data_IF_154365704266
#
_entry.id   IF_154365704266
#
_cell.length_a   1.000
_cell.length_b   1.000
_cell.length_c   1.000
_cell.angle_alpha   90.00
_cell.angle_beta   90.00
_cell.angle_gamma   90.00
#
_symmetry.space_group_name_H-M   'P 1'
#
loop_
_entity.id
_entity.type
_entity.pdbx_description
1 polymer ?
#
# COMPACT_ATOMS: atom_id res chain seq x y z
N UNK A 1 -26.92 -3.49 22.00
CA UNK A 1 -26.69 -2.84 20.58
C UNK A 1 -24.91 -3.10 20.54
N UNK A 2 -24.54 -4.07 19.41
CA UNK A 2 -22.94 -4.32 19.35
C UNK A 2 -23.14 -3.14 18.88
N UNK A 3 -22.02 -2.00 18.76
CA UNK A 3 -21.60 -1.60 17.95
C UNK A 3 -20.65 -2.32 17.10
N UNK A 4 -20.94 -3.01 15.55
CA UNK A 4 -19.77 -2.93 15.05
C UNK A 4 -18.15 -2.30 15.15
N UNK A 5 -17.12 -2.44 15.80
CA UNK A 5 -15.95 -1.20 15.65
C UNK A 5 -15.54 -0.93 14.25
N UNK A 6 -15.93 -0.64 13.33
CA UNK A 6 -15.66 -0.08 12.13
C UNK A 6 -13.92 0.06 11.89
N UNK A 7 -12.84 -0.70 11.89
CA UNK A 7 -11.70 -0.88 11.72
C UNK A 7 -11.36 0.11 10.56
N UNK A 8 -11.38 2.02 10.88
CA UNK A 8 -10.75 2.37 9.95
C UNK A 8 -9.48 2.91 9.71
N UNK A 9 -8.43 2.65 8.92
CA UNK A 9 -7.45 3.02 8.18
C UNK A 9 -7.08 4.39 7.70
N UNK A 10 -6.09 5.10 8.10
CA UNK A 10 -5.48 5.94 7.27
C UNK A 10 -4.95 5.66 5.60
N UNK A 11 -5.10 6.71 4.74
CA UNK A 11 -5.17 6.53 3.66
C UNK A 11 -4.90 7.98 3.05
N UNK A 12 -3.87 7.84 1.94
CA UNK A 12 -3.38 9.22 1.37
C UNK A 12 -4.75 9.17 0.02
N UNK A 13 -5.10 10.59 0.05
CA UNK A 13 -6.16 11.13 -1.47
C UNK A 13 -5.39 10.05 -2.35
N UNK A 14 -4.26 10.24 -2.76
CA UNK A 14 -3.64 9.51 -3.42
C UNK A 14 -3.51 8.24 -3.79
N UNK A 15 -3.37 7.55 -2.62
CA UNK A 15 -4.11 5.93 -2.15
C UNK A 15 -5.25 5.53 -2.62
N UNK A 16 -6.24 6.48 -2.06
CA UNK A 16 -7.79 6.26 -2.25
C UNK A 16 -8.50 6.28 -3.79
N UNK A 17 -8.20 7.22 -4.49
CA UNK A 17 -8.50 7.26 -5.71
C UNK A 17 -7.37 6.50 -6.86
N UNK A 18 -6.40 5.96 -6.31
CA UNK A 18 -5.34 5.05 -7.38
C UNK A 18 -6.43 3.64 -6.60
N UNK A 19 -6.47 3.06 -5.65
CA UNK A 19 -7.61 2.07 -5.39
C UNK A 19 -9.13 1.99 -6.21
N UNK A 20 -9.67 3.50 -6.22
CA UNK A 20 -10.99 3.62 -6.77
C UNK A 20 -10.97 3.43 -8.53
N UNK A 21 -9.67 3.93 -9.53
CA UNK A 21 -9.56 2.99 -10.37
C UNK A 21 -9.00 2.03 -10.42
N UNK A 22 -8.69 1.35 -9.83
CA UNK A 22 -8.76 -0.09 -9.86
C UNK A 22 -9.65 -0.81 -9.89
N UNK A 23 -10.52 -0.28 -9.12
CA UNK A 23 -12.10 -1.07 -8.74
C UNK A 23 -13.05 -1.06 -10.32
N UNK A 24 -12.49 0.06 -11.00
CA UNK A 24 -13.52 0.49 -11.95
C UNK A 24 -12.31 0.03 -13.58
N UNK A 25 -11.40 -0.39 -13.29
CA UNK A 25 -11.01 -1.61 -14.01
C UNK A 25 -10.96 -2.99 -14.10
N UNK A 26 -11.07 -3.33 -12.83
CA UNK A 26 -11.74 -4.65 -12.37
C UNK A 26 -13.07 -4.79 -13.13
N UNK A 27 -14.30 -4.10 -12.69
CA UNK A 27 -15.31 -4.10 -13.24
C UNK A 27 -15.68 -3.77 -14.44
N UNK A 28 -14.89 -3.23 -15.55
CA UNK A 28 -14.73 -2.93 -16.59
C UNK A 28 -14.45 -4.28 -17.42
N UNK A 29 -13.37 -5.01 -16.93
CA UNK A 29 -12.72 -6.13 -17.20
C UNK A 29 -13.85 -7.63 -17.42
N UNK A 30 -14.75 -7.36 -16.01
CA UNK A 30 -15.32 -8.63 -15.68
C UNK A 30 -15.90 -8.82 -16.80
N UNK A 31 -16.62 -7.91 -17.21
CA UNK A 31 -18.01 -8.32 -18.46
C UNK A 31 -17.15 -9.64 -19.68
N UNK A 32 -16.07 -8.89 -20.04
CA UNK A 32 -14.91 -9.05 -21.52
C UNK A 32 -14.83 -10.79 -20.58
N UNK A 33 -14.35 -10.51 -19.96
CA UNK A 33 -14.27 -12.48 -19.61
C UNK A 33 -15.43 -12.93 -19.29
N UNK A 34 -16.46 -12.79 -18.72
CA UNK A 34 -17.66 -13.55 -18.92
C UNK A 34 -17.81 -13.84 -20.30
N UNK A 35 -17.82 -12.93 -21.41
CA UNK A 35 -17.89 -13.20 -22.51
C UNK A 35 -16.66 -14.58 -23.06
N UNK A 36 -15.54 -14.06 -23.08
CA UNK A 36 -14.36 -15.11 -22.97
C UNK A 36 -14.82 -16.17 -22.50
N UNK A 37 -15.56 -16.85 -21.72
CA UNK A 37 -15.88 -18.00 -20.81
C UNK A 37 -17.10 -18.60 -21.80
N UNK A 38 -18.35 -17.78 -22.45
CA UNK A 38 -19.01 -18.02 -23.18
C UNK A 38 -18.71 -18.38 -24.63
N UNK A 39 -17.53 -17.94 -25.09
CA UNK A 39 -16.85 -18.27 -26.39
C UNK A 39 -16.01 -19.57 -26.22
N UNK A 40 -15.82 -19.66 -25.06
CA UNK A 40 -14.94 -21.09 -25.01
C UNK A 40 -15.48 -22.15 -24.51
N UNK A 41 -16.69 -21.98 -24.23
CA UNK A 41 -17.59 -23.28 -23.68
C UNK A 41 -18.40 -23.72 -25.57
N UNK A 42 -18.57 -22.73 -26.14
CA UNK A 42 -18.91 -22.73 -27.54
C UNK A 42 -17.77 -23.26 -28.46
N UNK A 43 -16.74 -24.00 -28.11
CA UNK A 43 -15.64 -24.30 -28.90
C UNK A 43 -15.27 -25.40 -28.42
N UNK A 44 -16.27 -26.56 -27.88
CA UNK A 44 -16.59 -27.81 -27.44
C UNK A 44 -15.74 -28.50 -26.13
N UNK A 45 -15.02 -29.41 -25.80
CA UNK A 45 -14.73 -30.34 -24.30
C UNK A 45 -14.14 -29.10 -24.11
N UNK A 46 -14.95 -28.88 -22.43
CA UNK A 46 -14.77 -28.32 -21.62
C UNK A 46 -13.10 -28.40 -20.30
N UNK A 47 -12.89 -29.77 -20.28
CA UNK A 47 -11.92 -30.60 -19.27
C UNK A 47 -10.75 -30.41 -20.55
N UNK A 48 -10.83 -30.16 -21.68
CA UNK A 48 -9.08 -30.03 -22.05
C UNK A 48 -9.33 -28.24 -22.50
N UNK A 49 -10.11 -27.79 -22.35
CA UNK A 49 -10.14 -26.33 -22.69
C UNK A 49 -9.04 -25.69 -21.86
N UNK A 50 -8.05 -24.94 -22.55
CA UNK A 50 -6.98 -24.31 -21.78
C UNK A 50 -7.80 -22.92 -21.75
N UNK A 51 -8.59 -22.02 -22.95
CA UNK A 51 -8.95 -20.80 -22.88
C UNK A 51 -10.40 -20.79 -21.86
N UNK A 52 -11.12 -21.29 -21.30
CA UNK A 52 -11.93 -21.75 -20.48
C UNK A 52 -11.34 -21.68 -19.30
N UNK A 53 -10.50 -22.54 -18.84
CA UNK A 53 -9.88 -22.61 -17.55
C UNK A 53 -9.08 -21.72 -17.32
N UNK A 54 -8.36 -20.56 -18.27
CA UNK A 54 -7.57 -19.53 -18.05
C UNK A 54 -9.11 -18.55 -17.49
N UNK A 55 -10.03 -18.42 -18.51
CA UNK A 55 -10.71 -17.09 -18.35
C UNK A 55 -11.75 -17.62 -16.89
N UNK A 56 -11.79 -18.76 -16.36
CA UNK A 56 -12.34 -19.03 -15.30
C UNK A 56 -11.80 -18.56 -14.10
N UNK A 57 -10.23 -18.84 -14.40
CA UNK A 57 -9.40 -18.72 -13.42
C UNK A 57 -9.43 -17.26 -13.28
N UNK A 58 -9.23 -16.31 -14.37
CA UNK A 58 -9.02 -14.80 -14.48
C UNK A 58 -10.84 -14.38 -13.17
N UNK A 59 -11.61 -14.96 -14.01
CA UNK A 59 -13.03 -14.70 -13.58
C UNK A 59 -12.88 -14.54 -11.57
N UNK A 60 -12.41 -15.43 -11.24
CA UNK A 60 -12.42 -15.92 -9.73
C UNK A 60 -11.46 -15.03 -9.25
N UNK A 61 -10.43 -14.64 -10.17
CA UNK A 61 -9.26 -13.43 -9.37
C UNK A 61 -10.04 -12.18 -9.21
N UNK A 62 -10.40 -11.48 -10.31
CA UNK A 62 -11.20 -10.34 -10.60
C UNK A 62 -12.17 -10.34 -9.26
N UNK A 63 -13.14 -10.78 -9.29
CA UNK A 63 -13.99 -10.95 -8.25
C UNK A 63 -13.85 -11.11 -7.11
N UNK A 64 -12.76 -11.81 -6.34
CA UNK A 64 -12.25 -11.69 -5.17
C UNK A 64 -11.54 -10.49 -5.10
N UNK A 65 -10.89 -9.92 -5.86
CA UNK A 65 -10.35 -8.38 -5.94
C UNK A 65 -10.97 -7.43 -5.68
N UNK A 66 -11.91 -7.23 -6.74
CA UNK A 66 -13.44 -6.25 -6.41
C UNK A 66 -13.72 -6.11 -5.00
N UNK A 67 -14.03 -7.45 -4.20
CA UNK A 67 -14.55 -7.57 -2.82
C UNK A 67 -13.70 -6.94 -2.00
N UNK A 68 -12.28 -7.35 -2.01
CA UNK A 68 -10.92 -6.84 -1.30
C UNK A 68 -11.02 -5.04 -1.76
N UNK A 69 -10.79 -5.13 -2.14
CA UNK A 69 -10.97 -3.65 -3.09
C UNK A 69 -11.77 -3.09 -2.22
N UNK A 70 -13.25 -2.93 -2.80
CA UNK A 70 -14.48 -2.48 -2.21
C UNK A 70 -14.43 -2.50 -0.40
N UNK A 71 -14.08 -3.34 0.36
CA UNK A 71 -14.12 -3.64 1.67
C UNK A 71 -12.91 -2.66 2.10
N UNK A 72 -12.06 -2.44 1.63
CA UNK A 72 -10.75 -1.57 1.95
C UNK A 72 -11.24 -0.15 1.66
N UNK A 73 -11.68 0.09 0.50
CA UNK A 73 -12.44 1.56 0.39
C UNK A 73 -13.63 1.99 1.70
N UNK A 74 -14.15 1.11 1.56
CA UNK A 74 -15.52 1.26 2.69
C UNK A 74 -14.74 1.85 4.01
N UNK A 75 -13.57 1.36 4.67
CA UNK A 75 -12.92 1.07 5.56
C UNK A 75 -11.67 1.99 6.14
N UNK A 76 -11.45 3.31 4.68
CA UNK A 76 -10.56 3.99 4.52
C UNK A 76 -10.66 5.54 5.33
N UNK A 77 -9.93 6.08 5.96
CA UNK A 77 -9.87 7.10 5.87
C UNK A 77 -9.05 8.41 5.31
N UNK A 78 -9.71 8.84 4.53
CA UNK A 78 -8.63 9.89 3.54
C UNK A 78 -8.03 11.17 4.68
N UNK A 79 -6.71 11.23 4.44
CA UNK A 79 -6.27 11.97 5.83
C UNK A 79 -5.49 12.86 4.22
N UNK A 80 -5.63 14.53 4.64
CA UNK A 80 -4.94 15.33 3.45
C UNK A 80 -3.89 16.23 4.52
N UNK A 81 -2.56 14.98 4.08
CA UNK A 81 -1.19 15.38 4.03
C UNK A 81 -0.83 17.05 4.06
N UNK A 82 -1.42 17.81 3.39
CA UNK A 82 -1.53 18.93 3.28
C UNK A 82 -1.78 19.74 4.04
N UNK A 83 -2.86 19.17 5.04
CA UNK A 83 -3.11 19.96 6.46
C UNK A 83 -2.16 19.65 7.20
N UNK A 84 -1.12 18.50 7.58
CA UNK A 84 -0.30 18.46 8.14
C UNK A 84 0.80 19.38 8.15
N UNK A 85 1.31 19.66 9.56
CA UNK A 85 2.18 20.05 9.94
C UNK A 85 3.34 19.96 11.44
N UNK A 86 4.47 20.12 11.52
CA UNK A 86 5.26 20.06 12.95
C UNK A 86 6.53 18.99 12.65
N UNK A 87 7.36 18.81 13.30
CA UNK A 87 8.80 17.92 13.56
C UNK A 87 8.17 16.64 13.54
N UNK A 88 7.06 16.10 13.97
CA UNK A 88 6.98 14.85 14.91
C UNK A 88 6.36 14.22 13.26
N UNK A 89 7.72 12.68 13.38
CA UNK A 89 6.72 11.64 11.59
C UNK A 89 5.67 11.27 12.22
N UNK A 90 4.72 11.46 11.57
CA UNK A 90 3.44 10.89 11.67
C UNK A 90 2.92 10.33 10.30
N UNK A 91 1.67 9.17 10.07
CA UNK A 91 1.35 9.49 8.65
C UNK A 91 1.09 10.55 7.75
N UNK A 92 1.40 9.96 7.02
CA UNK A 92 1.88 11.18 5.57
C UNK A 92 2.72 11.68 5.38
N UNK A 93 3.38 11.59 6.62
CA UNK A 93 5.05 12.28 6.55
C UNK A 93 6.08 11.72 5.46
N UNK A 94 6.78 12.92 4.94
CA UNK A 94 7.93 13.03 4.04
C UNK A 94 9.05 12.99 4.87
N UNK A 95 10.00 11.91 5.41
CA UNK A 95 11.26 12.18 6.10
C UNK A 95 11.99 11.80 5.36
N UNK A 96 13.14 12.71 5.91
CA UNK A 96 14.44 13.00 5.18
C UNK A 96 15.08 12.07 6.56
N UNK A 97 16.01 11.14 6.09
CA UNK A 97 16.82 10.26 6.91
C UNK A 97 18.34 9.97 6.95
N UNK A 98 19.17 9.87 7.49
CA UNK A 98 20.80 9.79 7.82
C UNK A 98 20.47 8.55 8.61
N UNK A 99 21.35 7.35 7.20
CA UNK A 99 21.71 6.00 8.02
C UNK A 99 23.33 5.90 7.89
N UNK A 100 23.75 5.54 9.07
CA UNK A 100 25.18 5.51 9.47
C UNK A 100 25.21 4.23 9.10
N UNK A 101 26.53 3.76 8.00
CA UNK A 101 27.03 2.75 8.24
C UNK A 101 28.52 2.33 8.59
N UNK A 102 28.92 1.18 8.66
CA UNK A 102 29.63 1.02 9.17
C UNK A 102 30.97 1.81 9.65
N UNK A 103 31.66 1.82 8.36
CA UNK A 103 32.63 3.17 7.74
C UNK A 103 32.65 4.23 8.20
N UNK A 104 31.41 4.91 9.00
CA UNK A 104 31.00 6.07 9.51
C UNK A 104 30.84 7.11 8.39
N UNK A 105 30.52 6.22 7.54
CA UNK A 105 30.12 7.02 5.96
C UNK A 105 28.37 7.20 6.55
N UNK A 106 27.54 8.30 5.64
CA UNK A 106 26.37 8.72 5.98
C UNK A 106 25.54 8.73 4.68
N UNK A 107 24.37 8.11 4.52
CA UNK A 107 23.44 7.92 3.32
C UNK A 107 22.24 8.55 3.56
N UNK A 108 21.65 9.70 2.80
CA UNK A 108 20.16 9.65 2.72
C UNK A 108 19.50 9.11 2.40
N UNK A 109 18.11 9.19 2.73
CA UNK A 109 17.25 8.59 1.70
C UNK A 109 15.94 9.05 2.27
N UNK A 110 14.77 9.39 1.24
CA UNK A 110 13.60 9.93 1.59
C UNK A 110 12.30 9.36 1.87
N UNK A 111 11.57 8.99 2.81
CA UNK A 111 11.00 8.37 2.88
C UNK A 111 9.62 8.85 2.72
N UNK A 112 8.19 8.41 2.25
CA UNK A 112 6.74 8.93 2.62
C UNK A 112 6.33 7.71 3.54
N UNK A 113 5.99 7.85 5.12
CA UNK A 113 4.81 6.77 5.58
C UNK A 113 3.60 6.94 4.91
N UNK A 114 3.12 5.78 4.29
CA UNK A 114 1.91 5.66 3.74
C UNK A 114 1.18 4.22 4.42
N UNK A 115 -0.48 4.10 4.01
CA UNK A 115 -0.54 2.61 4.59
C UNK A 115 0.01 1.48 4.02
N UNK A 116 -0.36 0.44 4.36
CA UNK A 116 0.12 -0.62 4.07
C UNK A 116 -0.26 -0.90 2.27
N UNK A 117 -1.15 -0.66 1.91
CA UNK A 117 -2.32 -0.84 0.39
C UNK A 117 -1.20 -0.01 -0.78
N UNK A 118 -0.63 1.04 0.08
CA UNK A 118 0.22 2.35 -0.88
C UNK A 118 1.53 2.21 -1.12
N UNK A 119 2.06 1.01 0.32
CA UNK A 119 3.32 0.79 -0.07
C UNK A 119 3.97 0.82 -0.77
N UNK A 120 5.41 1.31 -1.23
CA UNK A 120 6.16 0.65 -2.65
C UNK A 120 7.49 1.21 -2.44
N UNK A 121 8.10 0.08 -3.01
CA UNK A 121 9.67 0.42 -2.43
C UNK A 121 10.47 0.91 -3.44
N UNK A 122 9.80 0.93 -4.86
CA UNK A 122 10.68 1.52 -5.85
C UNK A 122 10.21 2.95 -5.54
N UNK A 123 8.79 3.71 -4.88
CA UNK A 123 8.44 5.20 -4.79
C UNK A 123 9.12 5.24 -3.58
N UNK A 124 10.25 4.89 -2.85
CA UNK A 124 10.19 5.27 -1.51
C UNK A 124 9.07 5.67 -0.26
N UNK A 125 7.93 4.75 -0.65
CA UNK A 125 6.84 4.95 -0.15
C UNK A 125 6.67 3.46 0.68
N UNK A 126 7.19 3.64 2.49
CA UNK A 126 6.98 2.80 3.31
C UNK A 126 5.47 2.80 4.39
N UNK A 127 4.95 1.45 4.13
CA UNK A 127 4.39 1.39 5.52
C UNK A 127 4.24 1.90 6.89
N UNK A 128 3.20 2.20 7.18
CA UNK A 128 2.95 2.45 8.75
C UNK A 128 3.14 1.18 10.00
N UNK A 129 3.30 -0.28 8.48
CA UNK A 129 3.31 -1.29 9.62
C UNK A 129 4.69 -1.62 9.34
N UNK A 130 5.88 -1.19 8.37
CA UNK A 130 6.94 -1.96 8.50
C UNK A 130 8.42 -1.53 9.55
N UNK A 131 9.01 -2.12 9.40
CA UNK A 131 10.10 -2.19 10.85
C UNK A 131 10.86 -0.75 10.72
N UNK A 132 11.00 0.03 9.50
CA UNK A 132 11.48 1.64 9.32
C UNK A 132 10.36 2.44 9.94
N UNK A 133 9.36 2.10 9.25
CA UNK A 133 8.23 2.90 9.05
C UNK A 133 7.50 2.68 10.84
N UNK A 134 7.54 1.85 11.39
CA UNK A 134 6.51 1.62 12.80
C UNK A 134 7.72 2.35 13.63
N UNK A 135 9.18 2.27 13.31
CA UNK A 135 10.28 2.78 14.52
C UNK A 135 10.53 4.61 14.57
N UNK A 136 9.99 4.81 12.78
CA UNK A 136 10.14 6.42 12.85
C UNK A 136 9.36 7.12 13.34
N UNK A 137 7.92 6.55 13.06
CA UNK A 137 6.50 7.07 13.89
C UNK A 137 6.68 7.31 15.25
N UNK A 138 6.15 8.66 15.88
CA UNK A 138 6.45 9.32 16.87
C UNK A 138 7.40 10.32 17.36
N UNK A 139 8.75 10.04 16.09
CA UNK A 139 9.92 10.50 16.45
C UNK A 139 10.16 11.79 16.11
N UNK A 140 10.60 13.05 16.31
CA UNK A 140 11.06 14.16 16.16
C UNK A 140 12.66 14.78 15.26
N UNK A 141 12.78 15.86 14.78
CA UNK A 141 13.90 16.22 13.73
C UNK A 141 14.84 15.91 14.91
N UNK A 142 15.95 15.39 14.42
CA UNK A 142 17.22 15.18 15.75
C UNK A 142 17.32 13.89 15.84
N UNK A 143 16.04 13.33 16.32
CA UNK A 143 16.13 11.78 17.00
C UNK A 143 16.97 11.16 16.11
N UNK A 144 17.70 10.05 17.21
CA UNK A 144 18.15 8.80 16.43
C UNK A 144 17.11 7.41 16.61
N UNK A 145 17.10 6.89 15.52
CA UNK A 145 16.35 5.48 15.47
C UNK A 145 16.96 4.10 15.43
N UNK A 146 16.64 2.85 16.02
CA UNK A 146 17.36 1.75 15.72
C UNK A 146 16.44 0.89 15.41
N UNK A 147 16.76 0.15 13.90
CA UNK A 147 15.69 -0.96 13.03
C UNK A 147 16.43 -2.06 12.91
N UNK A 148 15.69 -2.95 13.04
CA UNK A 148 16.59 -4.56 13.49
C UNK A 148 16.21 -4.59 12.07
N UNK A 149 16.77 -5.11 10.97
CA UNK A 149 16.93 -5.87 9.58
C UNK A 149 17.10 -7.02 9.50
N UNK A 150 16.85 -8.07 8.60
CA UNK A 150 17.37 -9.29 8.26
C UNK A 150 19.18 -9.40 8.07
N UNK A 151 19.41 -8.04 8.16
CA UNK A 151 21.19 -8.18 7.86
C UNK A 151 21.72 -7.52 9.20
N UNK A 152 20.85 -7.40 10.22
CA UNK A 152 21.25 -6.48 11.40
C UNK A 152 20.99 -5.28 11.38
N UNK A 153 21.29 -4.71 12.65
CA UNK A 153 20.66 -3.44 13.04
C UNK A 153 21.31 -2.21 12.07
N UNK A 154 20.69 -1.26 11.79
CA UNK A 154 20.71 -0.10 11.10
C UNK A 154 20.18 0.88 12.31
N UNK A 155 21.74 1.92 12.24
CA UNK A 155 20.77 3.64 13.06
C UNK A 155 20.37 4.69 11.60
N UNK A 156 19.54 5.15 12.19
CA UNK A 156 19.05 6.21 11.56
C UNK A 156 18.99 7.72 12.15
N UNK A 157 19.05 8.61 11.48
CA UNK A 157 19.03 9.91 11.99
C UNK A 157 17.96 11.04 11.39
N UNK A 158 16.72 11.24 11.96
CA UNK A 158 15.96 12.19 11.78
C UNK A 158 16.02 13.37 11.24
N UNK A 159 16.19 13.84 9.77
CA UNK A 159 17.11 15.32 9.55
C UNK A 159 16.00 15.93 9.11
N UNK A 160 14.77 15.36 8.45
CA UNK A 160 13.91 16.53 8.36
C UNK A 160 12.20 15.79 7.97
N UNK A 161 11.44 16.17 8.59
CA UNK A 161 10.01 15.99 8.36
C UNK A 161 9.14 17.26 7.50
N UNK A 162 7.84 16.68 6.67
CA UNK A 162 7.87 17.42 6.10
C UNK A 162 6.64 17.29 5.67
N UNK A 163 5.38 17.98 5.52
CA UNK A 163 4.02 17.27 5.48
C UNK A 163 3.75 17.63 3.61
N UNK A 164 3.87 16.63 2.53
CA UNK A 164 3.14 17.56 1.04
C UNK A 164 3.06 16.53 0.37
#
# INVERSE_FOLDING_TARGET
MTSSIVNKFPITREGFESMQVELEKLKEEKPSIIQAISDARDQGDLSENAEYHAARERLGFIEGRIIEVESKLSHAEVIEVKSLSGDTVMFGATVTVSMLNDDNSEVEYIYKIVSGYEADASKQLISTDSPLGSALIGKKVGEYVEVIVPNGEKLYKIVKVEFK
#
